data_IF_247580943216
#
_entry.id   IF_247580943216
#
_cell.length_a   1.000
_cell.length_b   1.000
_cell.length_c   1.000
_cell.angle_alpha   90.00
_cell.angle_beta   90.00
_cell.angle_gamma   90.00
#
_symmetry.space_group_name_H-M   'P 1'
#
loop_
_entity.id
_entity.type
_entity.pdbx_description
1 polymer ?
#
# COMPACT_ATOMS: atom_id res chain seq x y z
N UNK A 1 2.57 32.93 -26.71
CA UNK A 1 3.59 31.96 -26.21
C UNK A 1 3.36 31.51 -25.08
N UNK A 2 2.86 30.12 -24.51
CA UNK A 2 2.83 29.52 -23.50
C UNK A 2 3.54 28.83 -22.73
N UNK A 3 4.25 29.58 -21.62
CA UNK A 3 5.29 28.80 -20.77
C UNK A 3 4.93 27.32 -20.44
N UNK A 4 6.19 26.44 -21.05
CA UNK A 4 5.48 25.26 -20.38
C UNK A 4 6.08 24.94 -18.98
N UNK A 5 5.59 24.64 -17.73
CA UNK A 5 6.01 24.33 -16.87
C UNK A 5 6.39 22.82 -16.99
N UNK A 6 8.00 22.72 -17.05
CA UNK A 6 8.23 21.46 -17.01
C UNK A 6 7.91 20.61 -15.67
N UNK A 7 6.79 19.67 -15.70
CA UNK A 7 6.50 18.71 -14.68
C UNK A 7 7.36 17.80 -14.22
N UNK A 8 8.54 17.62 -13.37
CA UNK A 8 9.45 16.82 -12.80
C UNK A 8 8.49 15.34 -13.10
N UNK A 9 9.09 14.54 -13.86
CA UNK A 9 8.51 13.26 -13.62
C UNK A 9 9.18 12.28 -12.02
N UNK A 10 8.03 11.53 -11.89
CA UNK A 10 8.10 10.48 -10.93
C UNK A 10 9.60 10.02 -10.92
N UNK A 11 10.08 9.69 -11.76
CA UNK A 11 11.37 9.15 -11.77
C UNK A 11 12.23 10.49 -10.99
N UNK A 12 12.39 11.48 -11.35
CA UNK A 12 12.92 12.66 -11.11
C UNK A 12 12.75 12.72 -9.49
N UNK A 13 11.42 12.90 -8.86
CA UNK A 13 11.12 12.89 -7.33
C UNK A 13 12.08 11.75 -6.87
N UNK A 14 11.72 10.43 -7.41
CA UNK A 14 12.21 9.61 -6.78
C UNK A 14 14.01 9.31 -6.19
N UNK A 15 14.44 9.84 -7.59
CA UNK A 15 15.80 10.25 -7.10
C UNK A 15 16.40 11.47 -6.18
N UNK A 16 15.52 11.86 -6.12
CA UNK A 16 15.96 12.84 -5.00
C UNK A 16 15.62 12.67 -3.84
N UNK A 17 14.87 11.50 -3.47
CA UNK A 17 14.52 10.83 -2.24
C UNK A 17 15.55 10.14 -1.40
N UNK A 18 16.27 9.13 -2.46
CA UNK A 18 17.06 8.39 -2.15
C UNK A 18 18.14 8.70 -1.44
N UNK A 19 19.12 10.13 -1.95
CA UNK A 19 19.94 10.84 -1.11
C UNK A 19 19.39 11.53 -0.02
N UNK A 20 18.75 11.10 0.26
CA UNK A 20 18.80 11.83 2.48
C UNK A 20 19.32 10.95 3.41
N UNK A 21 19.11 10.20 3.03
CA UNK A 21 19.47 8.78 3.99
C UNK A 21 21.09 8.20 4.49
N UNK A 22 21.41 8.24 5.66
CA UNK A 22 22.20 7.53 6.55
C UNK A 22 23.41 7.83 6.64
N UNK A 23 24.17 8.61 7.44
CA UNK A 23 25.40 9.16 7.66
C UNK A 23 25.45 8.51 9.43
N UNK A 24 26.22 7.39 9.35
CA UNK A 24 27.14 7.27 11.39
C UNK A 24 26.39 5.88 11.95
N UNK A 25 27.26 4.26 11.73
CA UNK A 25 28.23 4.75 12.45
C UNK A 25 28.96 2.98 12.81
N UNK A 26 30.41 3.56 12.64
CA UNK A 26 31.03 2.10 12.36
C UNK A 26 31.22 1.72 13.45
N UNK A 27 31.51 0.55 13.94
CA UNK A 27 31.52 -0.05 15.14
C UNK A 27 32.22 -1.78 14.85
N UNK A 28 33.95 -1.42 14.69
CA UNK A 28 34.79 -3.16 14.63
C UNK A 28 34.60 -3.65 16.31
N UNK A 29 34.68 -4.43 16.34
CA UNK A 29 35.55 -5.96 16.77
C UNK A 29 34.90 -7.07 16.83
N UNK A 30 36.58 -7.77 16.77
CA UNK A 30 36.86 -9.07 15.53
C UNK A 30 36.67 -10.23 16.93
N UNK A 31 37.24 -11.42 16.72
CA UNK A 31 36.77 -12.68 17.82
C UNK A 31 36.90 -13.61 16.53
N UNK A 32 38.40 -14.62 16.71
CA UNK A 32 39.03 -15.86 15.98
C UNK A 32 38.12 -17.03 16.84
N UNK A 33 38.04 -18.00 15.89
CA UNK A 33 37.89 -19.30 16.25
C UNK A 33 37.42 -21.04 16.25
N UNK A 34 38.52 -21.01 14.55
CA UNK A 34 38.52 -22.71 14.54
C UNK A 34 37.56 -23.55 14.53
N UNK A 35 37.32 -24.37 13.67
CA UNK A 35 37.93 -25.59 12.94
C UNK A 35 37.27 -27.06 13.66
N UNK A 36 37.14 -27.48 12.39
CA UNK A 36 36.79 -29.09 12.57
C UNK A 36 36.12 -29.67 11.42
N UNK A 37 36.94 -30.88 10.96
CA UNK A 37 37.12 -31.35 9.67
C UNK A 37 36.08 -32.48 9.56
N UNK A 38 35.32 -32.69 8.23
CA UNK A 38 35.24 -34.43 7.74
C UNK A 38 34.63 -35.82 8.15
N UNK A 39 33.17 -36.13 7.63
CA UNK A 39 33.45 -37.21 6.71
C UNK A 39 32.74 -37.18 5.85
N UNK A 40 33.46 -37.90 5.01
CA UNK A 40 32.72 -38.66 3.52
C UNK A 40 32.22 -39.86 3.89
N UNK A 41 30.76 -40.33 3.36
CA UNK A 41 30.84 -41.84 2.44
C UNK A 41 29.98 -41.58 1.59
N UNK A 42 30.79 -42.37 0.40
CA UNK A 42 30.04 -42.83 -0.86
C UNK A 42 29.49 -43.97 -0.88
N UNK A 43 28.17 -44.16 -1.75
CA UNK A 43 27.63 -45.57 -2.29
C UNK A 43 26.32 -45.23 -3.12
N UNK A 44 26.82 -44.88 -4.43
CA UNK A 44 26.69 -46.24 -5.51
C UNK A 44 24.89 -46.88 -5.68
N UNK A 45 24.72 -46.71 -6.54
CA UNK A 45 24.33 -47.32 -7.74
C UNK A 45 22.34 -47.53 -7.73
N UNK A 46 22.03 -47.48 -9.06
CA UNK A 46 21.00 -47.88 -9.47
C UNK A 46 20.34 -47.34 -10.85
N UNK A 47 20.71 -47.48 -11.95
CA UNK A 47 19.74 -47.22 -13.29
C UNK A 47 18.86 -47.81 -13.00
N UNK A 48 17.49 -47.70 -13.13
CA UNK A 48 16.05 -48.30 -13.76
C UNK A 48 15.67 -47.29 -15.00
N UNK A 49 15.88 -48.06 -16.41
CA UNK A 49 15.39 -47.21 -17.52
C UNK A 49 13.34 -47.38 -17.09
N UNK A 50 13.23 -46.27 -17.59
CA UNK A 50 11.44 -46.66 -17.74
C UNK A 50 10.77 -45.23 -18.58
N UNK A 51 10.52 -45.58 -19.72
CA UNK A 51 9.85 -44.87 -20.98
C UNK A 51 9.04 -43.73 -20.67
N UNK A 52 9.10 -42.95 -21.43
CA UNK A 52 8.17 -41.61 -21.77
C UNK A 52 7.13 -42.03 -22.41
N UNK A 53 6.00 -41.61 -21.33
CA UNK A 53 4.30 -41.33 -22.08
C UNK A 53 4.34 -39.61 -22.46
N UNK A 54 4.56 -39.28 -23.26
CA UNK A 54 4.02 -37.50 -23.16
C UNK A 54 2.55 -38.03 -22.60
N UNK A 55 2.10 -37.07 -21.98
CA UNK A 55 1.22 -36.02 -21.68
C UNK A 55 1.19 -34.61 -22.10
N UNK A 56 0.43 -34.00 -22.84
CA UNK A 56 -0.28 -33.17 -23.01
C UNK A 56 -1.56 -32.46 -22.13
N UNK A 57 -0.97 -31.40 -21.77
CA UNK A 57 -1.90 -30.83 -20.56
C UNK A 57 -1.35 -29.96 -19.49
N UNK A 58 -1.60 -28.87 -19.62
CA UNK A 58 -1.11 -27.92 -18.54
C UNK A 58 -0.34 -28.29 -17.23
N UNK A 59 0.69 -27.99 -17.31
CA UNK A 59 1.17 -28.57 -15.73
C UNK A 59 1.32 -27.79 -14.57
N UNK A 60 -0.25 -27.86 -14.00
CA UNK A 60 -0.30 -27.21 -12.78
C UNK A 60 0.28 -27.70 -11.95
N UNK A 61 1.32 -27.14 -10.88
CA UNK A 61 1.95 -27.85 -9.80
C UNK A 61 1.23 -28.15 -8.58
N UNK A 62 1.77 -28.99 -7.35
CA UNK A 62 0.65 -29.67 -6.53
C UNK A 62 1.02 -28.74 -5.33
N UNK A 63 1.68 -27.91 -5.50
CA UNK A 63 2.06 -26.76 -4.43
C UNK A 63 2.46 -25.89 -5.07
N UNK A 64 2.73 -24.57 -4.45
CA UNK A 64 3.69 -22.94 -5.12
C UNK A 64 3.81 -22.30 -3.88
N UNK A 65 4.94 -22.14 -4.01
CA UNK A 65 5.60 -21.12 -3.07
C UNK A 65 5.51 -19.94 -3.43
N UNK A 66 5.00 -19.04 -2.23
CA UNK A 66 4.78 -17.78 -2.30
C UNK A 66 5.73 -16.94 -1.68
N UNK A 67 6.50 -15.81 -2.15
CA UNK A 67 7.49 -15.29 -0.97
C UNK A 67 6.90 -13.38 -1.23
N UNK A 68 6.97 -12.77 0.00
CA UNK A 68 6.67 -11.28 0.26
C UNK A 68 7.86 -10.63 0.70
N UNK A 69 8.40 -9.54 0.13
CA UNK A 69 9.46 -8.30 0.49
C UNK A 69 9.20 -7.16 0.58
N UNK A 70 9.15 -7.19 2.12
CA UNK A 70 8.15 -5.52 3.11
C UNK A 70 9.54 -4.59 3.50
N UNK A 71 9.42 -3.27 3.00
CA UNK A 71 10.13 -2.28 3.18
C UNK A 71 10.52 -2.18 4.64
N UNK A 72 9.68 -2.45 5.79
CA UNK A 72 9.29 -1.96 6.49
C UNK A 72 9.13 -3.44 8.28
N UNK A 73 9.46 -2.98 8.76
CA UNK A 73 9.01 -4.23 9.75
C UNK A 73 7.32 -4.40 9.75
N UNK A 74 7.00 -5.66 9.95
CA UNK A 74 5.61 -5.88 9.83
C UNK A 74 4.84 -5.41 10.91
N UNK A 75 5.34 -5.22 12.31
CA UNK A 75 4.91 -4.41 13.46
C UNK A 75 3.32 -4.98 13.72
N UNK A 76 2.66 -3.97 14.61
CA UNK A 76 1.08 -4.32 14.80
C UNK A 76 0.25 -3.95 13.69
N UNK A 77 0.73 -2.73 12.95
CA UNK A 77 0.20 -1.59 11.91
C UNK A 77 0.83 -1.39 10.77
N UNK A 78 -0.15 -0.81 9.79
CA UNK A 78 0.67 0.36 8.67
C UNK A 78 0.92 -0.69 7.56
N UNK A 79 1.85 -0.45 6.39
CA UNK A 79 1.42 -0.77 5.24
C UNK A 79 2.08 -2.49 5.41
N UNK A 80 3.24 -2.84 5.87
CA UNK A 80 3.76 -4.08 6.02
C UNK A 80 2.73 -4.73 6.66
N UNK A 81 2.42 -4.48 7.84
CA UNK A 81 1.28 -5.44 8.27
C UNK A 81 -0.11 -5.72 7.79
N UNK A 82 -0.27 -4.77 7.17
CA UNK A 82 -1.65 -5.34 6.18
C UNK A 82 -1.31 -5.88 4.96
N UNK A 83 -0.41 -5.62 4.49
CA UNK A 83 0.26 -6.59 3.50
C UNK A 83 0.61 -8.19 4.03
N UNK A 84 0.99 -8.29 5.27
CA UNK A 84 0.91 -9.79 6.09
C UNK A 84 -0.08 -10.04 6.32
N UNK A 85 -0.91 -9.31 6.95
CA UNK A 85 -2.76 -9.99 7.27
C UNK A 85 -2.99 -11.34 5.92
N UNK A 86 -2.58 -10.17 4.71
CA UNK A 86 -3.58 -10.43 3.28
C UNK A 86 -2.43 -12.29 2.78
N UNK A 87 -1.09 -12.20 3.51
CA UNK A 87 -0.54 -13.05 3.15
C UNK A 87 -0.69 -14.65 4.19
N UNK A 88 -0.85 -14.08 5.39
CA UNK A 88 -1.38 -14.88 6.28
C UNK A 88 -2.99 -15.54 6.16
N UNK A 89 -4.16 -14.48 5.81
CA UNK A 89 -4.91 -15.07 5.19
C UNK A 89 -5.20 -15.91 3.91
N UNK A 90 -4.35 -16.02 2.34
CA UNK A 90 -4.27 -16.63 1.65
C UNK A 90 -3.14 -18.40 2.34
N UNK A 91 -2.45 -17.89 3.27
CA UNK A 91 -1.68 -19.25 3.82
C UNK A 91 -2.82 -20.15 4.66
N UNK A 92 -3.74 -19.31 5.38
CA UNK A 92 -4.54 -20.24 5.93
C UNK A 92 -6.00 -20.89 5.02
N UNK A 93 -6.14 -20.11 4.22
CA UNK A 93 -6.98 -20.61 2.91
C UNK A 93 -6.70 -21.97 1.91
N UNK A 94 -4.98 -21.78 2.17
CA UNK A 94 -4.60 -22.74 0.91
C UNK A 94 -3.96 -24.26 1.45
N UNK A 95 -4.17 -24.92 1.31
CA UNK A 95 -3.13 -26.21 2.43
C UNK A 95 -2.02 -26.54 1.06
N UNK A 96 -1.96 -26.12 0.33
CA UNK A 96 -0.92 -26.72 -0.81
C UNK A 96 0.01 -25.25 -1.15
N UNK A 97 -0.53 -24.27 -0.60
CA UNK A 97 0.54 -22.61 -0.70
C UNK A 97 1.64 -22.97 0.76
N UNK A 98 2.59 -22.74 0.22
CA UNK A 98 4.10 -22.36 1.08
C UNK A 98 4.28 -21.09 0.89
N UNK A 99 4.16 -20.22 2.15
CA UNK A 99 4.58 -19.21 2.64
C UNK A 99 5.58 -18.38 2.86
N UNK A 100 6.86 -17.36 2.14
CA UNK A 100 7.87 -16.65 2.75
C UNK A 100 8.00 -15.68 3.32
N UNK A 101 8.48 -15.06 4.10
CA UNK A 101 8.81 -13.13 3.95
C UNK A 101 9.89 -12.47 4.32
N UNK A 102 10.24 -11.78 3.83
CA UNK A 102 11.51 -10.90 4.40
C UNK A 102 10.91 -9.66 4.62
N UNK A 103 11.17 -9.06 6.10
CA UNK A 103 10.92 -7.53 6.11
C UNK A 103 12.24 -6.63 6.81
N UNK A 104 11.82 -5.43 6.60
CA UNK A 104 13.08 -4.45 6.95
C UNK A 104 13.53 -4.58 5.62
N UNK A 105 13.27 -4.66 4.43
CA UNK A 105 14.26 -4.71 3.38
C UNK A 105 14.23 -3.25 2.66
N UNK A 106 15.88 -2.63 2.98
CA UNK A 106 15.74 -1.47 2.46
C UNK A 106 15.69 -1.14 0.77
N UNK A 107 15.10 -0.15 -0.14
CA UNK A 107 15.44 -0.39 -1.18
C UNK A 107 17.04 -1.30 -2.34
N UNK A 108 18.07 -0.46 -1.43
CA UNK A 108 19.58 -1.11 -1.95
C UNK A 108 20.10 -2.36 -1.50
N UNK A 109 19.20 -3.02 -0.83
CA UNK A 109 19.26 -4.36 -0.33
C UNK A 109 18.15 -5.47 -1.28
N UNK A 110 17.44 -4.83 -2.05
CA UNK A 110 15.54 -5.78 -2.34
C UNK A 110 16.36 -6.35 -3.71
N UNK A 111 17.44 -6.39 -4.51
CA UNK A 111 17.67 -7.21 -5.95
C UNK A 111 17.94 -7.85 -5.21
N UNK A 112 19.14 -7.78 -4.26
CA UNK A 112 19.76 -9.42 -3.81
C UNK A 112 18.71 -10.05 -3.07
N UNK A 113 17.96 -9.96 -2.20
CA UNK A 113 16.39 -10.63 -1.67
C UNK A 113 15.80 -11.38 -2.61
N UNK A 114 15.25 -10.45 -4.00
CA UNK A 114 14.92 -11.01 -5.00
C UNK A 114 15.67 -12.46 -5.68
N UNK A 115 16.78 -11.92 -5.61
CA UNK A 115 17.62 -12.67 -5.77
C UNK A 115 17.47 -14.10 -5.52
N UNK A 116 17.56 -13.86 -3.97
CA UNK A 116 17.30 -15.21 -3.26
C UNK A 116 16.66 -15.83 -3.16
N UNK A 117 15.51 -15.29 -3.49
CA UNK A 117 13.60 -15.99 -4.00
C UNK A 117 13.63 -16.99 -5.39
N UNK A 118 14.03 -15.58 -6.05
CA UNK A 118 14.45 -16.23 -7.57
C UNK A 118 15.32 -17.84 -7.77
N UNK A 119 16.43 -17.80 -6.62
CA UNK A 119 17.16 -18.57 -6.93
C UNK A 119 16.92 -19.97 -6.07
N UNK A 120 15.14 -20.20 -5.02
CA UNK A 120 15.33 -20.88 -4.05
C UNK A 120 14.59 -21.48 -5.23
N UNK A 121 12.91 -21.77 -4.11
CA UNK A 121 12.12 -22.80 -4.60
C UNK A 121 10.60 -21.95 -5.04
N UNK A 122 10.63 -20.24 -4.67
CA UNK A 122 9.76 -19.58 -4.87
C UNK A 122 9.18 -19.24 -6.59
N UNK A 123 7.88 -19.67 -6.29
CA UNK A 123 7.43 -19.64 -7.76
C UNK A 123 6.51 -18.00 -8.02
N UNK A 124 6.24 -17.16 -7.17
CA UNK A 124 5.73 -16.08 -7.26
C UNK A 124 6.21 -15.42 -6.31
N UNK A 125 7.06 -14.02 -6.40
CA UNK A 125 7.63 -13.19 -5.37
C UNK A 125 6.53 -11.63 -5.39
N UNK A 126 6.48 -11.58 -4.57
CA UNK A 126 5.70 -9.76 -3.63
C UNK A 126 6.06 -9.05 -3.69
N UNK A 127 6.38 -7.85 -4.29
CA UNK A 127 7.22 -6.67 -3.44
C UNK A 127 6.66 -5.54 -3.84
N UNK A 128 6.64 -5.32 -2.24
CA UNK A 128 5.57 -4.27 -1.29
C UNK A 128 5.83 -3.17 -1.10
N UNK A 129 6.34 -2.40 -2.17
CA UNK A 129 6.58 -1.17 -2.22
C UNK A 129 6.87 -0.39 -3.32
N UNK A 130 6.65 0.82 -3.61
CA UNK A 130 7.13 1.73 -4.98
C UNK A 130 8.18 1.70 -5.16
N UNK A 131 9.73 1.74 -4.28
CA UNK A 131 10.86 1.43 -4.35
C UNK A 131 11.81 0.38 -4.76
N UNK A 132 10.69 -0.79 -5.16
CA UNK A 132 11.28 -2.03 -5.80
C UNK A 132 10.82 -1.86 -6.88
N UNK A 133 10.29 -1.07 -7.91
CA UNK A 133 10.71 -1.40 -9.14
C UNK A 133 11.85 -1.82 -9.94
N UNK A 134 12.87 -0.80 -9.93
CA UNK A 134 14.05 -1.30 -10.69
C UNK A 134 15.16 -2.58 -10.41
N UNK A 135 15.20 -3.07 -8.94
CA UNK A 135 15.77 -3.59 -8.50
C UNK A 135 14.50 -4.90 -8.89
N UNK A 136 13.56 -5.18 -8.58
CA UNK A 136 12.40 -6.43 -9.25
C UNK A 136 12.92 -6.54 -10.70
N UNK A 137 12.47 -5.41 -11.14
CA UNK A 137 12.72 -5.43 -12.52
C UNK A 137 13.91 -5.88 -13.46
N UNK A 138 15.30 -5.68 -12.74
CA UNK A 138 16.38 -6.17 -12.78
C UNK A 138 16.30 -7.71 -12.71
N UNK A 139 15.73 -8.36 -11.79
CA UNK A 139 15.61 -9.91 -11.13
C UNK A 139 15.00 -10.87 -12.10
N UNK A 140 13.52 -10.07 -12.39
CA UNK A 140 12.68 -10.51 -13.16
C UNK A 140 13.15 -10.70 -14.93
N UNK A 141 14.12 -10.23 -15.28
CA UNK A 141 14.69 -10.39 -16.71
C UNK A 141 15.77 -11.53 -16.72
N UNK A 142 15.82 -12.12 -15.20
CA UNK A 142 17.16 -12.93 -14.91
C UNK A 142 16.55 -14.30 -15.19
N UNK A 143 15.50 -14.15 -14.30
CA UNK A 143 14.83 -15.12 -13.68
C UNK A 143 13.52 -15.17 -14.15
N UNK A 144 13.25 -15.63 -15.50
CA UNK A 144 11.98 -15.58 -16.24
C UNK A 144 10.98 -16.99 -16.17
N UNK A 145 11.27 -17.92 -15.37
CA UNK A 145 10.28 -18.92 -15.03
C UNK A 145 9.99 -18.47 -13.42
N UNK A 146 10.51 -17.67 -12.90
CA UNK A 146 9.46 -16.81 -11.73
C UNK A 146 8.67 -15.49 -11.92
N UNK A 147 7.37 -15.69 -11.56
CA UNK A 147 6.64 -14.72 -11.40
C UNK A 147 6.68 -13.46 -10.51
N UNK A 148 6.80 -12.16 -10.54
CA UNK A 148 7.04 -10.86 -10.06
C UNK A 148 5.50 -10.55 -9.95
N UNK A 149 5.18 -9.84 -8.91
CA UNK A 149 4.12 -8.92 -8.40
C UNK A 149 4.13 -7.76 -7.61
N UNK A 150 4.36 -6.88 -8.81
CA UNK A 150 5.03 -4.84 -7.93
C UNK A 150 4.21 -4.06 -7.66
N UNK A 151 3.73 -4.17 -6.20
CA UNK A 151 2.91 -3.11 -5.70
C UNK A 151 3.99 -1.82 -5.94
N UNK A 152 2.50 -1.09 -6.37
CA UNK A 152 2.64 0.70 -6.59
C UNK A 152 3.26 0.50 -7.87
N UNK A 153 3.58 -0.23 -8.38
CA UNK A 153 4.45 -0.54 -9.81
C UNK A 153 4.02 0.63 -10.72
N UNK A 154 4.74 1.03 -11.86
CA UNK A 154 4.27 1.26 -13.07
C UNK A 154 4.80 0.58 -14.46
N UNK A 155 5.89 -0.77 -14.40
CA UNK A 155 6.14 -1.65 -15.56
C UNK A 155 5.57 -2.67 -15.06
N UNK A 156 5.15 -2.94 -16.62
CA UNK A 156 5.01 -4.85 -16.36
C UNK A 156 5.52 -5.47 -17.41
N UNK A 157 5.84 -6.61 -17.13
CA UNK A 157 7.03 -7.62 -18.07
C UNK A 157 6.16 -8.67 -18.22
N UNK A 158 7.01 -9.98 -19.18
CA UNK A 158 6.64 -11.03 -19.45
C UNK A 158 6.02 -12.00 -18.40
N UNK A 159 7.03 -11.65 -17.38
CA UNK A 159 6.78 -12.87 -15.66
C UNK A 159 6.40 -11.39 -15.11
N UNK A 160 6.60 -10.15 -14.91
CA UNK A 160 6.36 -9.24 -13.98
C UNK A 160 4.55 -8.16 -14.31
N UNK A 161 3.85 -8.64 -13.37
CA UNK A 161 2.53 -7.81 -12.96
C UNK A 161 3.09 -6.57 -12.29
N UNK A 162 1.66 -5.90 -12.09
CA UNK A 162 1.79 -5.04 -11.06
C UNK A 162 0.31 -4.56 -10.51
N UNK A 163 0.25 -3.89 -9.25
CA UNK A 163 -1.03 -4.05 -8.33
C UNK A 163 -1.10 -3.35 -7.50
N UNK A 164 -2.57 -2.59 -7.13
CA UNK A 164 -2.64 -1.51 -6.42
C UNK A 164 -4.06 -1.60 -5.89
N UNK A 165 -4.53 -0.77 -4.91
CA UNK A 165 -6.13 -0.49 -4.85
C UNK A 165 -6.52 0.82 -5.03
N UNK A 166 -7.59 0.98 -5.15
CA UNK A 166 -7.93 2.20 -5.31
C UNK A 166 -8.61 2.99 -4.25
N UNK A 167 -7.86 3.14 -3.28
CA UNK A 167 -8.20 3.02 -1.88
C UNK A 167 -8.18 4.44 -1.93
N UNK A 168 -8.50 5.01 -2.50
CA UNK A 168 -9.35 6.64 -2.77
C UNK A 168 -10.54 6.73 -2.98
N UNK A 169 -10.98 5.52 -2.85
CA UNK A 169 -12.70 5.42 -2.96
C UNK A 169 -13.00 5.41 -1.43
N UNK A 170 -12.69 4.33 -0.64
CA UNK A 170 -13.04 4.45 0.67
C UNK A 170 -12.55 5.47 1.54
N UNK A 171 -11.48 6.39 0.49
CA UNK A 171 -11.35 7.88 1.49
C UNK A 171 -12.09 8.70 1.29
N UNK A 172 -12.81 8.56 -0.11
CA UNK A 172 -13.76 9.73 0.09
C UNK A 172 -14.95 9.37 0.89
N UNK A 173 -15.36 8.24 0.61
CA UNK A 173 -16.67 7.64 2.14
C UNK A 173 -16.20 8.16 3.25
N UNK A 174 -14.81 7.98 3.84
CA UNK A 174 -14.59 8.40 4.95
C UNK A 174 -14.49 10.10 5.39
N UNK A 175 -13.91 10.93 4.30
CA UNK A 175 -14.04 12.24 4.01
C UNK A 175 -15.67 12.61 3.98
N UNK A 176 -16.60 11.74 3.36
CA UNK A 176 -18.12 11.95 3.71
C UNK A 176 -18.75 12.28 5.26
N UNK A 177 -18.06 10.50 5.64
CA UNK A 177 -18.18 10.88 7.22
C UNK A 177 -17.22 11.76 8.35
N UNK A 178 -16.59 12.80 8.02
CA UNK A 178 -15.52 13.72 8.22
C UNK A 178 -16.43 14.87 8.09
N UNK A 179 -16.77 15.28 6.58
CA UNK A 179 -17.58 16.23 6.41
C UNK A 179 -18.97 16.29 7.40
N UNK A 180 -19.94 15.17 7.54
CA UNK A 180 -20.88 15.06 8.28
C UNK A 180 -20.77 15.12 9.60
N UNK A 181 -19.45 15.21 10.32
CA UNK A 181 -19.56 15.47 11.88
C UNK A 181 -18.30 16.70 12.45
N UNK A 182 -17.42 17.09 11.48
CA UNK A 182 -16.97 18.72 11.85
C UNK A 182 -18.07 19.48 12.32
N UNK A 183 -17.97 20.47 13.21
CA UNK A 183 -18.20 21.58 13.77
C UNK A 183 -17.70 22.83 13.52
N UNK A 184 -16.44 22.62 13.11
CA UNK A 184 -15.26 23.91 12.41
C UNK A 184 -15.15 24.19 11.29
N UNK A 185 -15.55 23.42 10.69
CA UNK A 185 -15.29 22.92 9.04
C UNK A 185 -13.65 22.44 8.73
N UNK A 186 -13.43 22.78 9.65
CA UNK A 186 -11.61 22.89 9.30
C UNK A 186 -11.15 20.93 10.13
N UNK A 187 -10.97 20.43 8.53
CA UNK A 187 -10.36 18.98 8.73
C UNK A 187 -8.71 18.97 8.73
N UNK A 188 -7.97 17.90 9.64
CA UNK A 188 -6.48 17.46 9.09
C UNK A 188 -6.36 16.81 8.64
N UNK A 189 -5.30 16.56 7.83
CA UNK A 189 -4.36 15.50 7.20
C UNK A 189 -2.86 15.50 7.49
N UNK A 190 -2.17 14.44 8.07
CA UNK A 190 -0.88 14.04 8.07
C UNK A 190 -0.59 13.03 7.30
N UNK A 191 0.52 13.84 6.18
CA UNK A 191 0.51 13.43 4.97
C UNK A 191 2.12 12.75 5.17
N UNK A 192 2.40 11.60 4.00
CA UNK A 192 3.86 11.47 4.19
C UNK A 192 4.69 11.69 3.26
N UNK A 193 4.88 11.23 1.68
CA UNK A 193 5.52 12.44 1.00
C UNK A 193 4.60 12.82 0.00
N UNK A 194 4.94 13.86 -0.88
CA UNK A 194 3.95 14.01 -1.65
C UNK A 194 3.91 13.63 -3.24
N UNK A 195 3.62 12.37 -3.23
CA UNK A 195 3.47 11.49 -4.49
C UNK A 195 2.45 11.49 -5.06
N UNK A 196 1.70 11.27 -5.96
CA UNK A 196 -0.01 10.79 -6.57
C UNK A 196 -0.73 10.06 -5.89
N UNK A 197 0.32 9.25 -5.33
CA UNK A 197 -0.76 7.81 -4.19
C UNK A 197 -1.28 8.80 -3.25
N UNK A 198 -0.37 9.82 -2.69
CA UNK A 198 -0.68 10.33 -1.56
C UNK A 198 -1.81 11.61 -1.77
N UNK A 199 -1.49 12.21 -2.82
CA UNK A 199 -1.99 13.46 -3.26
C UNK A 199 -3.37 13.34 -3.55
N UNK A 200 -3.56 12.01 -4.34
CA UNK A 200 -5.09 10.90 -5.17
C UNK A 200 -6.19 10.99 -3.65
N UNK A 201 -5.25 10.31 -2.60
CA UNK A 201 -5.89 9.74 -1.19
C UNK A 201 -6.21 11.44 -0.42
N UNK A 202 -5.01 12.57 -0.61
CA UNK A 202 -5.76 13.56 0.36
C UNK A 202 -7.33 14.38 -0.44
N UNK A 203 -7.20 14.48 -1.83
CA UNK A 203 -8.37 14.67 -2.79
C UNK A 203 -9.23 14.06 -2.48
N UNK A 204 -9.52 12.96 -2.48
CA UNK A 204 -10.53 11.95 -2.27
C UNK A 204 -11.23 12.53 -1.26
N UNK A 205 -10.29 12.37 -0.29
CA UNK A 205 -10.91 12.75 1.48
C UNK A 205 -11.80 13.97 1.37
N UNK A 206 -10.81 15.19 0.80
CA UNK A 206 -10.97 16.34 0.55
C UNK A 206 -13.02 16.61 -0.01
N UNK A 207 -12.87 15.63 -1.52
CA UNK A 207 -13.93 15.98 -2.08
C UNK A 207 -15.18 15.10 -1.49
N UNK A 208 -14.98 13.99 -0.52
CA UNK A 208 -15.86 13.16 -0.32
C UNK A 208 -16.49 14.23 1.36
N UNK A 209 -15.56 14.95 1.92
CA UNK A 209 -16.10 15.51 2.55
C UNK A 209 -17.05 16.69 2.09
N UNK A 210 -16.23 17.76 1.43
CA UNK A 210 -17.15 19.00 0.24
C UNK A 210 -18.14 18.67 -0.13
N UNK A 211 -18.46 16.91 -0.46
CA UNK A 211 -20.02 16.59 -0.95
C UNK A 211 -21.23 16.64 -0.49
N UNK A 212 -20.95 16.68 1.50
CA UNK A 212 -21.61 16.71 1.90
C UNK A 212 -21.61 18.32 2.91
N UNK A 213 -20.54 18.84 2.94
CA UNK A 213 -20.68 20.11 3.69
C UNK A 213 -19.81 20.95 2.96
N UNK A 214 -20.39 21.63 2.29
CA UNK A 214 -19.88 22.64 1.09
C UNK A 214 -18.54 23.74 1.85
N UNK A 215 -18.66 23.73 3.07
CA UNK A 215 -18.18 24.43 3.62
C UNK A 215 -16.49 24.20 4.09
N UNK A 216 -16.67 22.51 4.40
CA UNK A 216 -15.35 21.86 5.03
C UNK A 216 -13.97 21.92 3.66
N UNK A 217 -13.11 22.27 4.62
CA UNK A 217 -11.65 22.58 4.36
C UNK A 217 -10.84 21.60 4.66
N UNK A 218 -9.49 21.16 3.86
CA UNK A 218 -8.80 20.30 4.54
C UNK A 218 -7.55 20.83 4.51
N UNK A 219 -6.82 20.95 5.78
CA UNK A 219 -5.64 21.11 5.57
C UNK A 219 -4.61 20.15 5.82
N UNK A 220 -3.49 20.39 4.95
CA UNK A 220 -2.20 18.75 5.40
C UNK A 220 -1.13 19.19 5.85
N UNK A 221 -0.39 18.47 6.34
CA UNK A 221 1.27 18.89 7.23
C UNK A 221 1.78 17.49 6.42
N UNK A 222 2.97 17.76 5.81
CA UNK A 222 4.08 16.77 5.64
C UNK A 222 4.50 16.76 6.08
N UNK A 223 5.22 14.99 6.41
CA UNK A 223 6.04 14.66 7.40
C UNK A 223 7.76 13.78 6.44
N UNK A 224 7.03 14.01 5.11
CA UNK A 224 8.67 13.56 4.46
C UNK A 224 9.07 12.49 5.01
N UNK A 225 8.23 11.20 5.14
CA UNK A 225 8.41 9.75 5.77
C UNK A 225 7.25 9.03 6.26
N UNK A 226 7.40 7.53 6.01
CA UNK A 226 5.89 6.64 6.27
C UNK A 226 5.78 6.32 7.68
N UNK A 227 7.26 6.84 7.89
CA UNK A 227 7.06 6.47 9.88
C UNK A 227 7.79 6.75 10.41
N UNK A 228 7.34 8.37 11.65
CA UNK A 228 8.10 9.03 12.09
C UNK A 228 6.74 9.32 12.71
N UNK A 229 6.87 8.52 14.26
CA UNK A 229 5.67 8.89 15.41
C UNK A 229 6.27 10.14 15.81
N UNK A 230 7.32 10.71 16.50
CA UNK A 230 7.54 12.08 16.85
C UNK A 230 7.17 13.34 15.36
N UNK A 231 7.33 13.37 14.56
CA UNK A 231 7.40 13.77 13.59
C UNK A 231 5.96 14.38 13.22
N UNK A 232 5.36 13.01 13.13
CA UNK A 232 3.53 12.94 13.01
C UNK A 232 2.67 13.39 14.23
N UNK A 233 3.11 13.13 15.40
CA UNK A 233 2.78 14.02 16.44
C UNK A 233 2.78 15.53 16.26
N UNK A 234 4.01 15.78 15.90
CA UNK A 234 4.45 17.38 15.80
C UNK A 234 3.51 17.93 14.63
N UNK A 235 3.31 17.33 14.07
CA UNK A 235 2.08 17.70 12.25
C UNK A 235 1.38 17.85 12.73
N UNK A 236 0.46 16.60 13.61
CA UNK A 236 -1.19 16.91 13.96
C UNK A 236 -1.08 17.74 15.39
N UNK A 237 -0.02 17.96 15.95
CA UNK A 237 -0.04 19.18 16.83
C UNK A 237 0.15 20.04 16.06
N UNK A 238 0.25 20.73 15.80
CA UNK A 238 0.33 22.26 14.32
C UNK A 238 -1.07 22.16 14.03
N UNK A 239 -1.74 20.72 13.40
CA UNK A 239 -2.95 20.88 13.14
C UNK A 239 -4.31 21.19 13.79
N UNK A 240 -3.89 20.89 15.02
CA UNK A 240 -4.78 20.97 16.07
C UNK A 240 -5.34 22.60 16.35
N UNK A 241 -3.84 23.41 16.47
CA UNK A 241 -3.53 24.86 16.78
C UNK A 241 -4.36 25.27 15.71
N UNK A 242 -4.73 24.84 15.27
CA UNK A 242 -5.81 25.45 13.37
C UNK A 242 -7.01 25.06 13.43
N UNK A 243 -7.75 25.02 14.79
CA UNK A 243 -9.08 25.03 15.00
C UNK A 243 -9.44 22.97 14.50
N UNK A 244 -8.86 22.31 13.82
CA UNK A 244 -9.16 21.32 13.45
C UNK A 244 -9.62 20.44 14.57
N UNK A 245 -10.91 19.82 13.91
CA UNK A 245 -11.70 18.87 14.65
C UNK A 245 -12.13 17.36 14.05
N UNK A 246 -11.29 17.60 13.04
CA UNK A 246 -11.42 15.55 12.50
C UNK A 246 -9.77 15.61 12.03
N UNK A 247 -9.30 14.46 12.37
CA UNK A 247 -7.88 14.34 11.99
C UNK A 247 -7.90 12.70 10.92
N UNK A 248 -7.53 13.07 10.00
CA UNK A 248 -6.96 12.06 8.82
C UNK A 248 -5.62 11.95 8.55
N UNK A 249 -4.86 10.69 8.39
CA UNK A 249 -3.13 10.41 8.38
C UNK A 249 -3.02 9.47 6.66
N UNK A 250 -2.21 9.77 6.28
CA UNK A 250 -1.54 8.38 5.62
C UNK A 250 -0.14 8.22 5.55
N UNK A 251 0.12 7.93 7.09
CA UNK A 251 1.69 7.18 7.48
C UNK A 251 1.10 6.04 8.26
N UNK A 252 2.37 5.13 8.75
CA UNK A 252 2.64 3.90 9.08
C UNK A 252 2.04 4.04 10.77
N UNK A 253 2.31 4.79 11.20
CA UNK A 253 2.15 4.83 12.34
C UNK A 253 0.96 5.55 13.15
N UNK A 254 0.35 5.14 14.38
CA UNK A 254 -0.87 5.54 14.92
C UNK A 254 -0.79 6.99 15.23
N UNK A 255 0.42 7.81 15.46
CA UNK A 255 1.00 8.98 16.11
C UNK A 255 -0.09 9.88 15.96
N UNK A 256 -0.66 10.12 14.42
CA UNK A 256 -1.90 11.36 14.59
C UNK A 256 -3.35 11.16 15.20
N UNK A 257 -3.47 9.56 15.15
CA UNK A 257 -4.67 9.33 15.52
C UNK A 257 -4.58 9.48 17.29
N UNK A 258 -3.45 9.53 17.49
CA UNK A 258 -3.16 9.32 19.31
C UNK A 258 -3.31 10.73 19.59
N UNK A 259 -2.76 11.75 18.83
CA UNK A 259 -3.02 13.38 19.60
C UNK A 259 -4.50 13.65 19.02
N UNK A 260 -5.03 13.30 18.13
CA UNK A 260 -6.47 13.65 17.99
C UNK A 260 -7.47 12.90 18.85
N UNK A 261 -7.03 11.56 19.38
CA UNK A 261 -7.97 10.80 20.27
C UNK A 261 -7.61 11.88 22.21
N UNK A 262 -6.19 12.43 22.10
CA UNK A 262 -5.79 12.93 23.23
C UNK A 262 -6.52 14.40 23.08
N UNK A 263 -6.44 14.88 22.24
CA UNK A 263 -7.45 15.78 21.72
C UNK A 263 -9.25 15.90 21.81
N UNK A 264 -9.54 15.04 22.09
CA UNK A 264 -10.70 14.59 22.26
C UNK A 264 -11.52 14.75 20.67
N UNK A 265 -11.30 15.15 19.89
CA UNK A 265 -12.00 15.05 18.19
C UNK A 265 -11.73 14.03 17.20
N UNK A 266 -12.30 14.10 16.15
CA UNK A 266 -12.85 13.00 15.29
C UNK A 266 -11.76 12.76 14.70
N UNK A 267 -10.80 10.95 14.54
CA UNK A 267 -10.38 10.91 14.15
C UNK A 267 -10.18 9.49 13.06
N UNK A 268 -9.70 9.77 11.45
CA UNK A 268 -9.68 8.51 10.57
C UNK A 268 -8.32 7.77 10.49
N UNK A 269 -8.35 6.85 10.83
CA UNK A 269 -7.24 6.03 10.27
C UNK A 269 -7.10 5.57 8.80
N UNK A 270 -5.96 4.73 9.05
CA UNK A 270 -5.08 4.23 7.44
C UNK A 270 -4.79 3.38 7.85
N UNK A 271 -4.62 2.13 6.70
CA UNK A 271 -4.54 0.91 6.35
C UNK A 271 -4.45 -0.78 7.41
N UNK A 272 -5.05 -0.04 8.11
CA UNK A 272 -5.46 -1.20 9.38
C UNK A 272 -7.16 -0.25 10.18
N UNK A 273 -7.69 -1.37 10.70
CA UNK A 273 -8.33 -0.87 12.27
C UNK A 273 -7.31 -0.40 12.92
N UNK A 274 -7.64 1.00 12.73
CA UNK A 274 -7.35 1.84 14.44
C UNK A 274 -8.52 2.46 15.75
N UNK A 275 -9.63 1.44 15.83
CA UNK A 275 -10.72 1.44 16.29
C UNK A 275 -10.11 1.99 18.16
N UNK A 276 -9.06 0.84 18.41
CA UNK A 276 -8.69 0.75 20.14
C UNK A 276 -7.99 2.00 20.22
N UNK A 277 -6.70 2.28 19.39
CA UNK A 277 -6.18 4.09 19.76
C UNK A 277 -7.19 5.00 19.42
N UNK A 278 -7.94 5.43 19.07
CA UNK A 278 -8.66 6.37 18.69
C UNK A 278 -9.91 6.35 19.83
N UNK A 279 -10.60 5.38 20.04
CA UNK A 279 -11.22 4.83 21.13
C UNK A 279 -12.58 5.86 20.51
N UNK A 280 -13.60 6.35 21.59
CA UNK A 280 -14.91 7.05 21.49
C UNK A 280 -14.80 7.87 20.21
N UNK A 281 -13.49 8.77 19.79
CA UNK A 281 -13.39 9.56 18.85
C UNK A 281 -12.90 9.10 17.79
N UNK A 282 -13.00 7.71 17.22
CA UNK A 282 -12.99 7.09 15.94
C UNK A 282 -13.94 7.01 15.18
N UNK A 283 -13.69 7.26 13.81
CA UNK A 283 -14.87 7.66 12.97
C UNK A 283 -14.69 6.24 11.87
N UNK A 284 -13.30 5.83 10.96
CA UNK A 284 -13.40 4.55 10.68
C UNK A 284 -11.98 4.65 10.01
N UNK A 285 -11.38 3.74 9.27
CA UNK A 285 -10.47 3.50 8.87
C UNK A 285 -10.62 2.91 7.20
N UNK A 286 -10.00 3.60 6.31
CA UNK A 286 -9.65 3.10 4.69
C UNK A 286 -8.61 1.81 5.01
N UNK A 287 -9.05 0.82 4.63
CA UNK A 287 -8.27 -0.65 4.95
C UNK A 287 -7.83 -1.50 3.42
N UNK A 288 -7.17 -2.51 3.81
CA UNK A 288 -6.44 -3.09 2.71
C UNK A 288 -7.12 -4.65 3.21
N UNK A 289 -7.80 -5.10 2.04
CA UNK A 289 -7.68 -6.94 1.64
C UNK A 289 -6.91 -7.09 0.88
N UNK A 290 -5.49 -7.34 0.92
CA UNK A 290 -4.58 -7.94 -0.08
C UNK A 290 -4.79 -9.39 -0.32
N UNK A 291 -5.90 -9.99 0.04
CA UNK A 291 -6.09 -11.52 -0.10
C UNK A 291 -6.75 -11.49 -1.14
N UNK A 292 -7.57 -10.59 -1.12
CA UNK A 292 -8.11 -10.09 -2.89
C UNK A 292 -7.64 -10.18 -4.07
N UNK A 293 -6.56 -10.36 -4.49
CA UNK A 293 -5.89 -9.57 -5.01
C UNK A 293 -4.68 -11.49 -4.74
N UNK A 294 -4.26 -11.67 -3.73
CA UNK A 294 -3.18 -12.72 -3.52
C UNK A 294 -3.75 -13.74 -4.05
N UNK A 295 -5.09 -14.02 -3.51
CA UNK A 295 -5.28 -15.48 -3.83
C UNK A 295 -5.49 -15.96 -5.26
N UNK A 296 -6.39 -15.28 -5.96
CA UNK A 296 -6.73 -15.32 -7.25
C UNK A 296 -5.11 -15.60 -8.49
N UNK A 297 -4.48 -14.47 -7.72
CA UNK A 297 -3.12 -14.64 -8.63
C UNK A 297 -2.13 -15.91 -8.48
N UNK A 298 -2.09 -16.02 -7.22
CA UNK A 298 -1.48 -17.46 -6.63
C UNK A 298 -1.88 -18.81 -7.14
N UNK A 299 -3.57 -18.68 -7.19
CA UNK A 299 -4.15 -19.93 -7.86
C UNK A 299 -3.73 -19.62 -9.52
N UNK A 300 -3.73 -18.52 -10.25
CA UNK A 300 -3.58 -18.46 -11.27
C UNK A 300 -1.92 -19.02 -11.64
N UNK A 301 -1.21 -18.46 -10.89
CA UNK A 301 0.46 -19.47 -10.54
C UNK A 301 0.07 -21.00 -10.74
N UNK A 302 -0.37 -21.39 -9.86
CA UNK A 302 -0.81 -22.68 -9.63
C UNK A 302 -1.17 -23.77 -10.55
N UNK A 303 -2.12 -23.23 -11.81
CA UNK A 303 -2.80 -23.22 -12.70
C UNK A 303 -2.23 -23.27 -14.11
N UNK A 304 -0.88 -22.53 -13.96
CA UNK A 304 0.03 -22.21 -15.05
C UNK A 304 -0.86 -21.11 -16.00
N UNK A 305 -1.77 -20.55 -15.43
CA UNK A 305 -2.89 -19.47 -16.39
C UNK A 305 -2.29 -18.03 -16.04
N UNK A 306 -1.11 -18.02 -15.43
CA UNK A 306 -0.48 -16.77 -14.87
C UNK A 306 -0.53 -15.60 -16.03
N UNK A 307 -1.07 -14.62 -16.05
CA UNK A 307 -0.63 -13.71 -16.96
C UNK A 307 -0.09 -12.15 -16.73
N UNK A 308 0.80 -11.57 -16.99
CA UNK A 308 1.17 -10.63 -16.53
C UNK A 308 0.03 -9.20 -16.33
N UNK A 309 -0.39 -8.24 -15.31
CA UNK A 309 -1.12 -7.54 -15.81
C UNK A 309 -0.68 -5.87 -14.82
N UNK A 310 -1.70 -4.95 -15.04
CA UNK A 310 -1.81 -3.75 -14.73
C UNK A 310 -2.93 -3.67 -13.62
N UNK A 311 -3.26 -4.36 -12.46
CA UNK A 311 -4.38 -4.27 -11.63
C UNK A 311 -4.43 -3.12 -10.98
N UNK A 312 -5.19 -2.35 -10.46
CA UNK A 312 -6.01 -1.52 -10.33
C UNK A 312 -7.34 -1.51 -9.65
N UNK A 313 -7.54 -2.58 -8.94
CA UNK A 313 -8.79 -2.73 -8.08
C UNK A 313 -9.22 -1.79 -7.40
N UNK A 314 -10.85 -2.01 -6.65
CA UNK A 314 -11.42 -0.72 -6.32
C UNK A 314 -11.92 -1.33 -5.33
N UNK A 315 -13.41 -0.89 -4.59
CA UNK A 315 -14.40 -1.54 -3.75
C UNK A 315 -14.88 -2.33 -4.17
N UNK A 316 -15.11 -2.18 -5.10
CA UNK A 316 -16.10 -3.46 -6.11
C UNK A 316 -15.09 -5.08 -6.33
N UNK A 317 -14.18 -4.77 -6.21
CA UNK A 317 -13.02 -5.93 -6.23
C UNK A 317 -12.89 -6.66 -4.66
N UNK A 318 -13.44 -5.74 -3.79
CA UNK A 318 -13.48 -6.11 -2.06
C UNK A 318 -11.77 -6.15 -1.61
N UNK A 319 -11.07 -5.75 -2.43
CA UNK A 319 -9.49 -4.63 -2.21
C UNK A 319 -8.95 -3.96 -1.16
N UNK A 320 -10.29 -3.26 -1.34
CA UNK A 320 -10.16 -1.78 -0.16
C UNK A 320 -11.71 -1.76 0.14
N UNK A 321 -11.56 -1.37 1.37
CA UNK A 321 -13.00 -1.05 1.75
C UNK A 321 -12.97 0.29 3.05
N UNK A 322 -13.70 0.50 4.17
CA UNK A 322 -14.01 0.76 5.24
C UNK A 322 -13.95 0.22 6.28
N UNK A 323 -13.03 -0.38 7.53
CA UNK A 323 -13.42 -0.52 8.76
C UNK A 323 -14.55 -0.11 9.54
N UNK A 324 -14.77 -0.70 10.16
CA UNK A 324 -15.70 -0.62 11.12
C UNK A 324 -16.24 0.26 11.99
N UNK A 325 -17.42 1.08 11.94
CA UNK A 325 -17.15 2.42 12.38
C UNK A 325 -17.25 2.18 13.74
N UNK A 326 -16.81 3.84 14.37
CA UNK A 326 -16.22 4.01 15.85
C UNK A 326 -17.63 4.03 16.73
N UNK A 327 -17.85 3.90 17.65
CA UNK A 327 -19.21 3.68 18.56
C UNK A 327 -19.88 4.90 18.82
N UNK A 328 -19.48 6.28 18.03
CA UNK A 328 -20.17 7.19 18.81
C UNK A 328 -20.84 8.11 17.30
N UNK A 329 -20.08 7.42 16.09
CA UNK A 329 -20.34 7.72 15.10
C UNK A 329 -22.23 8.18 14.53
N UNK A 330 -22.38 9.47 14.17
CA UNK A 330 -23.77 9.60 14.41
C UNK A 330 -24.35 8.79 12.69
N UNK A 331 -25.81 8.05 13.07
CA UNK A 331 -26.19 7.54 11.77
C UNK A 331 -25.98 8.17 11.05
N UNK A 332 -26.28 9.44 10.60
CA UNK A 332 -26.84 10.21 9.66
C UNK A 332 -25.30 9.74 8.95
N UNK A 333 -24.40 9.97 9.45
CA UNK A 333 -22.41 9.48 8.63
C UNK A 333 -22.66 8.19 7.98
N UNK A 334 -23.44 7.76 8.45
CA UNK A 334 -23.10 5.94 8.56
C UNK A 334 -24.37 5.58 7.54
N UNK A 335 -25.65 6.36 7.26
CA UNK A 335 -26.35 6.18 5.86
C UNK A 335 -25.77 6.88 4.95
N UNK A 336 -25.40 8.10 4.99
CA UNK A 336 -24.75 9.08 3.63
C UNK A 336 -23.78 8.06 3.18
N UNK A 337 -22.50 7.55 3.80
CA UNK A 337 -21.72 6.85 3.37
C UNK A 337 -22.33 5.73 2.93
N UNK A 338 -23.01 4.83 3.05
CA UNK A 338 -23.70 3.81 2.79
C UNK A 338 -24.23 3.69 1.43
N UNK A 339 -24.94 5.29 1.41
CA UNK A 339 -25.64 5.31 0.16
C UNK A 339 -24.86 5.49 -1.21
N UNK A 340 -23.52 6.56 -0.75
CA UNK A 340 -22.26 6.83 -1.39
C UNK A 340 -21.57 6.02 -1.85
N UNK A 341 -21.87 4.68 -1.20
CA UNK A 341 -21.05 3.16 -1.26
C UNK A 341 -21.99 2.40 -2.47
N UNK A 342 -22.76 2.56 -2.40
CA UNK A 342 -24.28 1.91 -3.43
C UNK A 342 -23.66 2.63 -4.54
N UNK A 343 -23.89 3.92 -4.46
CA UNK A 343 -23.69 4.41 -6.11
C UNK A 343 -22.69 4.48 -6.55
N UNK A 344 -21.04 3.93 -6.05
CA UNK A 344 -20.02 3.87 -6.32
C UNK A 344 -19.94 2.37 -7.06
N UNK A 345 -20.44 1.47 -6.30
CA UNK A 345 -20.56 -0.39 -6.96
C UNK A 345 -21.46 0.03 -7.97
N UNK A 346 -22.66 0.79 -8.29
CA UNK A 346 -23.51 0.58 -9.22
C UNK A 346 -22.88 1.69 -10.11
N UNK A 347 -22.19 1.91 -10.15
CA UNK A 347 -21.17 3.23 -11.21
C UNK A 347 -21.86 4.45 -11.24
N UNK A 348 -22.87 4.77 -10.67
CA UNK A 348 -23.80 6.34 -10.47
C UNK A 348 -23.11 6.99 -9.77
N UNK A 349 -21.86 7.04 -9.08
CA UNK A 349 -20.98 7.79 -8.36
C UNK A 349 -19.20 7.99 -8.71
N UNK A 350 -18.88 8.45 -9.41
CA UNK A 350 -17.63 9.29 -9.44
C UNK A 350 -16.51 9.84 -8.37
N UNK A 351 -16.09 9.33 -7.99
CA UNK A 351 -15.29 10.73 -7.00
C UNK A 351 -14.42 11.73 -7.60
N UNK A 352 -14.11 12.14 -9.37
CA UNK A 352 -13.44 12.67 -9.34
C UNK A 352 -14.45 13.72 -10.44
N UNK A 353 -15.75 13.32 -10.08
CA UNK A 353 -16.73 14.32 -10.79
C UNK A 353 -17.02 15.63 -10.38
N UNK A 354 -17.32 16.82 -11.13
CA UNK A 354 -16.83 18.14 -10.29
C UNK A 354 -15.86 18.89 -10.27
N UNK A 355 -14.77 17.74 -10.31
CA UNK A 355 -13.47 18.24 -9.53
C UNK A 355 -12.77 18.74 -10.94
N UNK A 356 -11.39 19.08 -10.63
CA UNK A 356 -10.33 19.64 -11.71
C UNK A 356 -9.85 18.19 -12.00
N UNK A 357 -10.06 17.22 -11.83
CA UNK A 357 -9.77 15.79 -12.15
C UNK A 357 -10.57 14.60 -13.06
N UNK A 358 -12.28 15.21 -13.10
CA UNK A 358 -12.93 15.06 -14.06
C UNK A 358 -12.44 14.26 -15.43
N UNK A 359 -12.72 13.32 -15.52
CA UNK A 359 -12.61 12.16 -16.73
C UNK A 359 -10.74 12.47 -17.48
N UNK A 360 -10.26 12.57 -15.99
CA UNK A 360 -8.83 11.93 -15.72
C UNK A 360 -8.89 9.95 -16.03
N UNK A 361 -8.31 9.79 -16.88
CA UNK A 361 -7.61 8.32 -16.90
C UNK A 361 -6.87 8.08 -16.12
N UNK A 362 -6.68 6.30 -15.83
CA UNK A 362 -6.13 5.73 -14.84
C UNK A 362 -4.67 6.32 -14.62
N UNK A 363 -4.12 6.14 -15.62
CA UNK A 363 -2.61 6.55 -15.99
C UNK A 363 -2.36 7.87 -15.62
N UNK A 364 -3.12 8.68 -15.50
CA UNK A 364 -2.93 10.23 -15.10
C UNK A 364 -3.26 10.27 -13.79
N UNK A 365 -4.29 9.36 -13.01
CA UNK A 365 -4.67 9.05 -11.80
C UNK A 365 -3.61 8.48 -11.08
N UNK A 366 -3.28 7.69 -11.26
CA UNK A 366 -1.86 6.69 -10.53
C UNK A 366 -0.72 6.95 -10.68
N UNK A 367 -0.10 7.87 -11.65
CA UNK A 367 1.13 8.19 -11.78
C UNK A 367 1.43 9.92 -11.71
N UNK A 368 0.70 10.31 -12.53
CA UNK A 368 0.90 12.06 -12.92
C UNK A 368 0.30 13.39 -12.06
N UNK A 369 -0.86 13.20 -10.64
CA UNK A 369 -2.03 14.16 -9.90
C UNK A 369 -0.72 14.39 -9.19
N UNK A 370 -0.17 15.92 -8.84
CA UNK A 370 0.48 16.28 -8.67
C UNK A 370 -0.34 17.70 -8.29
N UNK A 371 -1.46 17.62 -8.10
CA UNK A 371 -2.05 19.17 -7.60
C UNK A 371 -3.45 18.83 -6.77
N UNK A 372 -3.65 19.75 -5.66
CA UNK A 372 -4.68 19.66 -4.93
C UNK A 372 -6.06 20.49 -5.51
N UNK A 373 -7.55 19.65 -5.42
CA UNK A 373 -8.75 19.96 -5.58
C UNK A 373 -9.00 21.35 -4.63
N UNK A 374 -9.84 22.01 -4.77
CA UNK A 374 -10.42 23.22 -4.00
C UNK A 374 -10.93 23.47 -3.04
N UNK A 375 -10.95 22.25 -2.39
CA UNK A 375 -11.65 21.88 -1.22
C UNK A 375 -10.30 21.34 0.14
N UNK A 376 -8.97 21.96 -0.26
CA UNK A 376 -7.97 21.16 0.41
C UNK A 376 -6.60 22.68 0.39
N UNK A 377 -6.56 23.41 1.22
CA UNK A 377 -5.85 24.49 1.55
C UNK A 377 -4.60 24.38 1.34
N UNK A 378 -3.82 25.08 0.97
CA UNK A 378 -2.52 25.97 0.34
C UNK A 378 -2.62 24.73 -1.38
N UNK A 379 -0.90 24.47 -1.14
CA UNK A 379 -0.24 23.93 -3.08
C UNK A 379 0.64 22.42 -2.27
N UNK A 380 0.46 21.56 -3.62
CA UNK A 380 1.33 20.81 -2.85
C UNK A 380 2.80 21.07 -3.21
N UNK A 381 3.61 20.20 -1.47
CA UNK A 381 5.13 21.16 -1.78
C UNK A 381 5.78 20.37 -3.05
N UNK A 382 6.73 21.38 -3.05
CA UNK A 382 7.84 21.22 -4.82
C UNK A 382 8.91 20.29 -4.20
#
# INVERSE_FOLDING_TARGET
MVDKKHTKSRRELLTALGAAGITGLAGCSGGDGSGGEAATDTADGGAADGTATGSDGGSGTDSVTAAWVYNSEVGDLGWSWAHNEGRKAVAVEYDWLETEYTEAVAPADSERVFEQYAQGDADIIFGCTFEYQDPMASVAEQYPDTYFEHNTGYLTMENMGRYMGRIYQPRYLAGQAAGTVTETDTLGYVAAFPIPEVIRGINAYALGAASVNDSATLKVRWTNSWFDPPTESEAANALLDEDVDVMAQHQDSPAALRAAADAGIWATGYDAPMGDIAGENYLTSPIWHWEEFYGPTIESVRDGTWESDAYWGGIESGICSLDDWGPEVPQEAKDTVSEARSAMLDGDLDVWTGSAFEGEGDEFLFQEMSSYVDAVEGEVPS
#
